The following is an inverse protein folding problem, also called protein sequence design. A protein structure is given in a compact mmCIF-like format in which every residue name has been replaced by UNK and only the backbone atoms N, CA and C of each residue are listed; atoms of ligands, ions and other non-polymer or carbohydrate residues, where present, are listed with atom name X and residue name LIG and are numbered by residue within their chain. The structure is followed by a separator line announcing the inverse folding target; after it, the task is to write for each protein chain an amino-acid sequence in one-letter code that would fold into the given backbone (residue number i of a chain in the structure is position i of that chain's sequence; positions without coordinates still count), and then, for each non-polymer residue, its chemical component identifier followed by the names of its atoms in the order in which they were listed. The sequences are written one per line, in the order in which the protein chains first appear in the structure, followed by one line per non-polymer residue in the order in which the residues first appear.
data_IF_615090659853
#
_entry.id   IF_615090659853
#
_cell.length_a   1.000
_cell.length_b   1.000
_cell.length_c   1.000
_cell.angle_alpha   90.00
_cell.angle_beta   90.00
_cell.angle_gamma   90.00
#
_symmetry.space_group_name_H-M   'P 1'
#
loop_
_entity.id
_entity.type
_entity.pdbx_description
1 polymer ?
#
# COMPACT_ATOMS: atom_id res chain seq x y z
N UNK A 1 -24.27 22.20 19.03
CA UNK A 1 -23.75 22.23 17.74
C UNK A 1 -21.96 22.03 17.54
N UNK A 2 -21.40 22.91 18.40
CA UNK A 2 -19.84 23.63 18.35
C UNK A 2 -19.45 22.04 18.31
N UNK A 3 -19.13 21.66 19.41
CA UNK A 3 -18.36 20.57 20.00
C UNK A 3 -18.44 19.71 19.38
N UNK A 4 -19.45 19.19 18.62
CA UNK A 4 -19.64 18.10 18.19
C UNK A 4 -18.78 17.84 17.06
N UNK A 5 -18.54 19.46 15.90
CA UNK A 5 -17.72 20.09 14.87
C UNK A 5 -16.59 19.61 15.47
N UNK A 6 -16.37 20.03 16.41
CA UNK A 6 -14.43 20.25 17.18
C UNK A 6 -14.06 18.61 17.01
N UNK A 7 -14.97 17.95 17.98
CA UNK A 7 -14.66 16.59 17.65
C UNK A 7 -14.39 16.01 16.40
N UNK A 8 -15.35 15.70 15.88
CA UNK A 8 -15.32 15.90 14.15
C UNK A 8 -14.57 16.10 13.46
N UNK A 9 -13.63 17.24 13.80
CA UNK A 9 -12.78 17.55 13.08
C UNK A 9 -11.02 16.83 13.65
N UNK A 10 -10.80 16.61 15.08
CA UNK A 10 -9.89 15.94 15.33
C UNK A 10 -9.90 14.85 14.87
N UNK A 11 -10.83 13.78 14.94
CA UNK A 11 -11.03 12.26 14.61
C UNK A 11 -10.53 12.42 13.18
N UNK A 12 -11.25 13.51 12.11
CA UNK A 12 -10.74 13.83 10.86
C UNK A 12 -9.21 13.92 10.74
N UNK A 13 -8.46 14.89 11.53
CA UNK A 13 -7.34 15.37 11.53
C UNK A 13 -6.15 13.57 12.01
N UNK A 14 -6.50 13.37 13.11
CA UNK A 14 -6.01 11.70 13.01
C UNK A 14 -6.05 11.15 12.08
N UNK A 15 -7.46 10.70 11.76
CA UNK A 15 -7.36 9.93 10.39
C UNK A 15 -6.61 9.95 9.64
N UNK A 16 -6.64 11.75 8.68
CA UNK A 16 -6.17 12.13 7.77
C UNK A 16 -4.31 11.54 8.10
N UNK A 17 -3.81 11.59 9.09
CA UNK A 17 -2.53 11.39 9.44
C UNK A 17 -2.17 10.04 9.29
N UNK A 18 -2.96 9.35 9.80
CA UNK A 18 -2.71 7.71 9.26
C UNK A 18 -3.46 7.35 8.12
N UNK A 19 -3.81 7.65 7.81
CA UNK A 19 -4.22 7.27 5.97
C UNK A 19 -3.52 7.53 5.13
N UNK A 20 -2.77 8.55 5.49
CA UNK A 20 -1.45 9.36 4.85
C UNK A 20 -0.45 8.54 4.66
N UNK A 21 0.15 8.14 6.19
CA UNK A 21 1.54 7.48 6.37
C UNK A 21 0.28 6.19 5.26
N UNK A 22 -0.24 5.43 5.91
CA UNK A 22 -0.89 4.05 5.10
C UNK A 22 -0.76 4.16 3.53
N UNK A 23 -0.99 5.55 3.09
CA UNK A 23 -1.00 5.48 1.59
C UNK A 23 0.47 5.56 0.81
N UNK A 24 1.61 6.13 1.50
CA UNK A 24 2.72 6.10 1.17
C UNK A 24 3.48 4.98 1.81
N UNK A 25 2.97 4.38 2.57
CA UNK A 25 3.79 2.70 2.69
C UNK A 25 3.05 2.24 1.79
N UNK A 26 1.78 2.12 1.29
CA UNK A 26 1.29 1.14 -0.09
C UNK A 26 1.97 1.14 -1.12
N UNK A 27 2.11 2.57 -1.49
CA UNK A 27 3.03 3.09 -2.51
C UNK A 27 4.29 2.58 -2.57
N UNK A 28 5.18 2.72 -1.17
CA UNK A 28 6.34 2.55 -1.53
C UNK A 28 6.58 1.03 -1.38
N UNK A 29 5.54 0.03 -0.84
CA UNK A 29 5.49 -1.12 -0.76
C UNK A 29 5.32 -2.32 -2.19
N UNK A 30 4.49 -1.09 -2.86
CA UNK A 30 4.17 -1.59 -4.53
C UNK A 30 5.56 -0.95 -5.52
N UNK A 31 6.13 -0.08 -5.26
CA UNK A 31 7.62 -0.06 -5.76
C UNK A 31 8.55 -0.96 -5.43
N UNK A 32 8.68 -1.04 -4.15
CA UNK A 32 9.74 -2.65 -3.70
C UNK A 32 9.42 -3.95 -4.43
N UNK A 33 8.04 -3.83 -4.47
CA UNK A 33 7.72 -4.84 -5.38
C UNK A 33 7.86 -5.20 -6.11
N UNK A 34 7.55 -4.37 -7.26
CA UNK A 34 8.45 -4.24 -8.75
C UNK A 34 9.55 -4.51 -8.58
N UNK A 35 10.70 -3.87 -7.87
CA UNK A 35 11.58 -3.47 -7.44
C UNK A 35 12.31 -5.02 -7.26
N UNK A 36 11.81 -5.73 -6.45
CA UNK A 36 12.17 -7.25 -5.58
C UNK A 36 12.37 -8.23 -6.76
N UNK A 37 10.60 -8.10 -7.76
CA UNK A 37 10.80 -8.80 -8.78
C UNK A 37 11.57 -8.66 -10.23
N UNK A 38 12.07 -7.79 -10.49
CA UNK A 38 13.06 -6.95 -11.42
C UNK A 38 14.40 -7.92 -11.01
N UNK A 39 15.27 -7.38 -9.64
CA UNK A 39 16.13 -8.09 -9.15
C UNK A 39 16.64 -9.63 -9.11
N UNK A 40 15.46 -10.23 -8.85
CA UNK A 40 15.15 -11.52 -8.44
C UNK A 40 14.89 -12.37 -10.25
N UNK A 41 15.03 -11.67 -11.31
CA UNK A 41 15.11 -11.81 -12.69
C UNK A 41 16.87 -11.82 -12.90
N UNK A 42 17.27 -10.76 -12.47
CA UNK A 42 18.66 -10.51 -12.71
C UNK A 42 19.59 -11.54 -12.06
N UNK A 43 19.50 -12.37 -11.43
CA UNK A 43 19.52 -13.48 -10.96
C UNK A 43 20.58 -13.60 -9.37
N UNK A 44 19.59 -12.22 -8.69
CA UNK A 44 20.08 -12.72 -7.20
C UNK A 44 19.66 -13.32 -6.72
N UNK A 45 20.00 -14.73 -6.89
CA UNK A 45 19.39 -16.32 -5.74
C UNK A 45 19.45 -15.78 -4.15
N UNK A 46 20.00 -14.81 -3.60
CA UNK A 46 19.55 -14.67 -2.25
C UNK A 46 18.27 -13.75 -1.94
N UNK A 47 17.68 -13.65 -3.10
CA UNK A 47 16.49 -13.26 -3.02
C UNK A 47 15.29 -14.10 -2.96
N UNK A 48 15.09 -15.35 -1.97
CA UNK A 48 13.74 -16.40 -2.45
C UNK A 48 12.86 -16.25 -1.59
N UNK A 49 11.83 -15.89 -3.23
CA UNK A 49 10.22 -16.35 -2.69
C UNK A 49 10.43 -17.30 -2.58
N UNK A 50 9.27 -17.57 -1.32
CA UNK A 50 8.70 -19.43 -1.26
C UNK A 50 6.96 -19.11 -1.04
N UNK A 51 6.65 -19.96 -1.44
CA UNK A 51 4.65 -19.69 -1.79
C UNK A 51 4.59 -20.24 -0.08
N UNK A 52 5.27 -21.16 -0.14
CA UNK A 52 5.03 -22.19 1.28
C UNK A 52 6.24 -22.39 1.96
N UNK A 53 5.85 -23.05 3.07
CA UNK A 53 7.34 -24.07 3.70
C UNK A 53 8.05 -24.87 2.69
N UNK A 54 9.13 -25.29 2.17
CA UNK A 54 9.71 -25.80 1.42
C UNK A 54 9.11 -26.04 -0.03
N UNK A 55 8.25 -24.77 -0.33
CA UNK A 55 7.71 -24.56 -1.90
C UNK A 55 8.58 -23.46 -2.43
N UNK A 56 9.68 -23.60 -3.64
CA UNK A 56 10.18 -22.51 -3.75
C UNK A 56 9.60 -22.50 -5.59
N UNK A 57 9.43 -20.79 -5.58
CA UNK A 57 9.30 -20.34 -6.72
C UNK A 57 9.97 -20.43 -7.89
N UNK A 58 9.32 -21.04 -9.19
CA UNK A 58 10.64 -20.93 -10.08
C UNK A 58 10.40 -19.31 -10.31
N UNK A 59 11.71 -18.95 -11.22
CA UNK A 59 11.81 -17.71 -11.03
C UNK A 59 11.03 -17.18 -12.41
N UNK A 60 10.65 -17.81 -13.60
CA UNK A 60 9.68 -17.52 -14.28
C UNK A 60 8.04 -16.94 -13.53
N UNK A 61 7.67 -17.18 -12.34
CA UNK A 61 6.40 -16.84 -11.90
C UNK A 61 6.70 -15.60 -10.48
N UNK A 62 8.03 -15.27 -10.40
CA UNK A 62 8.44 -14.02 -9.52
C UNK A 62 8.24 -12.79 -10.22
N UNK A 63 8.09 -12.32 -11.58
CA UNK A 63 7.69 -11.57 -12.39
C UNK A 63 5.99 -11.25 -12.20
N UNK A 64 5.19 -11.97 -12.44
CA UNK A 64 3.64 -12.24 -12.50
C UNK A 64 3.41 -12.22 -11.42
N UNK A 65 3.59 -12.82 -10.37
CA UNK A 65 3.36 -12.47 -9.07
C UNK A 65 3.75 -11.14 -8.56
N UNK A 66 4.92 -10.90 -8.61
CA UNK A 66 5.27 -9.09 -8.54
C UNK A 66 4.19 -8.22 -8.61
N UNK A 67 3.86 -8.12 -10.12
CA UNK A 67 3.03 -7.02 -10.88
C UNK A 67 1.44 -7.14 -9.85
N UNK A 68 0.97 -8.83 -9.61
CA UNK A 68 0.18 -8.91 -9.11
C UNK A 68 -0.27 -8.49 -7.84
N UNK A 69 0.66 -8.56 -6.96
CA UNK A 69 0.95 -7.83 -6.06
C UNK A 69 0.83 -6.30 -5.66
N UNK A 70 1.85 -5.58 -6.94
CA UNK A 70 1.97 -4.57 -6.99
C UNK A 70 0.43 -4.01 -7.16
N UNK A 71 -0.28 -4.45 -8.19
CA UNK A 71 -1.67 -4.17 -8.48
C UNK A 71 -2.65 -3.96 -7.39
N UNK A 72 -2.28 -5.36 -6.87
CA UNK A 72 -3.30 -5.32 -5.53
C UNK A 72 -3.21 -3.75 -4.43
N UNK A 73 -1.89 -3.90 -4.22
CA UNK A 73 -1.53 -3.04 -3.77
C UNK A 73 -1.92 -1.12 -3.81
N UNK A 74 -1.94 -1.37 -5.38
CA UNK A 74 -2.18 0.23 -6.08
C UNK A 74 -3.51 0.55 -5.72
N UNK A 75 -4.42 -0.95 -5.98
CA UNK A 75 -5.41 -0.88 -5.96
C UNK A 75 -6.36 -0.05 -4.18
N UNK A 76 -5.74 -1.22 -3.19
CA UNK A 76 -5.76 -0.70 -1.90
C UNK A 76 -5.46 0.91 -1.82
N UNK A 77 -4.38 1.58 -2.13
CA UNK A 77 -3.84 2.56 -1.99
C UNK A 77 -4.93 3.77 -3.12
N UNK A 78 -5.44 3.31 -4.04
CA UNK A 78 -6.59 4.24 -4.57
C UNK A 78 -8.32 4.24 -3.39
N UNK A 79 -8.31 3.25 -2.95
CA UNK A 79 -9.66 3.37 -2.13
C UNK A 79 -8.94 4.13 -0.74
N UNK A 80 -7.42 4.31 -0.22
CA UNK A 80 -7.70 4.53 0.81
C UNK A 80 -7.43 6.39 0.33
N UNK A 81 -6.69 6.85 -0.78
CA UNK A 81 -6.82 8.07 -1.67
C UNK A 81 -8.32 8.60 -1.71
N UNK A 82 -9.27 7.88 -1.92
CA UNK A 82 -10.59 8.29 -1.77
C UNK A 82 -11.30 8.44 -0.20
N UNK A 83 -10.48 7.67 1.08
CA UNK A 83 -11.07 7.69 1.99
C UNK A 83 -10.54 9.32 2.48
N UNK A 84 -9.06 9.84 2.40
CA UNK A 84 -8.21 10.75 2.82
C UNK A 84 -8.95 11.87 2.02
N UNK A 85 -8.87 12.01 0.70
CA UNK A 85 -10.51 13.49 -0.10
C UNK A 85 -11.22 13.41 0.67
N UNK A 86 -12.23 12.14 1.80
CA UNK A 86 -13.87 12.07 2.39
C UNK A 86 -13.16 12.99 3.74
N UNK A 87 -12.10 12.62 4.04
CA UNK A 87 -12.15 13.46 5.58
C UNK A 87 -11.51 15.13 5.52
N UNK A 88 -10.75 15.27 4.36
CA UNK A 88 -10.43 16.39 3.90
C UNK A 88 -11.74 17.44 3.70
N UNK A 89 -12.86 16.78 2.84
CA UNK A 89 -14.23 17.32 2.08
C UNK A 89 -14.90 17.99 4.17
N UNK A 90 -14.63 16.62 4.94
CA UNK A 90 -15.71 16.86 5.91
C UNK A 90 -14.51 18.21 6.96
N UNK A 91 -13.22 18.04 6.90
CA UNK A 91 -12.55 19.40 7.30
C UNK A 91 -12.79 20.38 7.07
N UNK A 92 -13.08 20.99 5.73
CA UNK A 92 -13.07 21.73 5.17
C UNK A 92 -14.83 22.72 4.83
N UNK A 93 -15.42 22.41 5.86
CA UNK A 93 -16.75 22.90 6.34
C UNK A 93 -16.69 23.22 7.71
#
# INVERSE_FOLDING_TARGET
MTFIKIIQGFFCSLALLVLSILYTGLIFSALLSIVAGILRTFGLKQIQMSVWKGVELPIAFSIPLALLFSLLLFFCSMYIKRSIQFCYSKLKF
#
